data_IF_414348530605
#
_entry.id   IF_414348530605
#
_cell.length_a   1.000
_cell.length_b   1.000
_cell.length_c   1.000
_cell.angle_alpha   90.00
_cell.angle_beta   90.00
_cell.angle_gamma   90.00
#
_symmetry.space_group_name_H-M   'P 1'
#
loop_
_entity.id
_entity.type
_entity.pdbx_description
1 polymer ?
#
# COMPACT_ATOMS: atom_id res chain seq x y z
N UNK A 1 8.40 0.72 1.81
CA UNK A 1 9.11 1.03 2.74
C UNK A 1 9.73 2.44 1.69
N UNK A 2 10.72 2.70 2.86
CA UNK A 2 12.07 4.14 1.77
C UNK A 2 12.20 3.73 0.52
N UNK A 3 13.10 2.44 0.14
CA UNK A 3 13.62 1.66 -1.16
C UNK A 3 13.32 0.91 -1.39
N UNK A 4 12.01 -0.11 -0.68
CA UNK A 4 11.70 -0.90 -1.82
C UNK A 4 10.05 -1.26 -0.94
N UNK A 5 9.58 -1.99 -1.89
CA UNK A 5 8.09 -2.21 -1.74
C UNK A 5 8.20 -3.85 -1.77
N UNK A 6 7.71 -4.40 -0.40
CA UNK A 6 7.05 -5.67 -0.34
C UNK A 6 6.13 -6.21 -0.74
N UNK A 7 5.46 -7.05 -1.30
CA UNK A 7 4.35 -7.53 -1.97
C UNK A 7 4.00 -9.05 -0.98
N UNK A 8 2.84 -9.38 -0.72
CA UNK A 8 2.40 -11.02 -0.70
C UNK A 8 1.17 -11.16 -1.20
N UNK A 9 1.11 -12.31 -1.70
CA UNK A 9 -0.32 -13.00 -1.98
C UNK A 9 -0.50 -14.39 -1.26
N UNK A 10 -1.72 -14.47 -0.49
CA UNK A 10 -2.08 -15.46 0.27
C UNK A 10 -3.46 -16.07 0.33
N UNK A 11 -3.53 -17.39 0.19
CA UNK A 11 -4.83 -18.05 -0.17
C UNK A 11 -5.01 -18.59 1.25
N UNK A 12 -6.09 -17.63 1.79
CA UNK A 12 -5.95 -18.38 3.35
C UNK A 12 -4.77 -17.88 4.45
N UNK A 13 -4.13 -18.88 4.89
CA UNK A 13 -2.90 -19.38 5.85
C UNK A 13 -2.09 -19.37 4.78
N UNK A 14 -2.01 -19.92 3.60
CA UNK A 14 -1.02 -20.49 2.45
C UNK A 14 -0.16 -18.98 2.07
N UNK A 15 1.01 -18.97 1.72
CA UNK A 15 1.93 -17.97 1.06
C UNK A 15 1.88 -18.44 -0.61
N UNK A 16 1.16 -18.03 -0.93
CA UNK A 16 1.15 -18.00 -2.94
C UNK A 16 2.38 -17.17 -3.51
N UNK A 17 2.84 -16.31 -3.03
CA UNK A 17 3.53 -15.35 -3.43
C UNK A 17 4.37 -14.38 -2.73
N UNK A 18 5.39 -14.34 -1.98
CA UNK A 18 6.28 -13.30 -1.77
C UNK A 18 7.19 -12.63 -2.22
N UNK A 19 7.18 -11.38 -3.02
CA UNK A 19 8.21 -10.38 -3.64
C UNK A 19 8.47 -9.37 -2.88
N UNK A 20 10.00 -8.71 -2.96
CA UNK A 20 10.68 -7.77 -2.57
C UNK A 20 11.36 -7.00 -4.04
N UNK A 21 10.20 -5.68 -3.99
CA UNK A 21 10.85 -5.09 -5.14
C UNK A 21 11.60 -3.25 -4.64
N UNK A 22 12.53 -3.18 -5.21
CA UNK A 22 13.85 -2.87 -5.04
C UNK A 22 13.92 -1.82 -5.62
N UNK A 23 13.96 -0.39 -5.21
CA UNK A 23 13.63 1.20 -6.11
C UNK A 23 15.22 1.64 -5.76
N UNK A 24 15.73 1.51 -7.06
CA UNK A 24 17.13 2.18 -7.30
C UNK A 24 16.84 4.04 -6.30
N UNK A 25 17.39 4.43 -5.61
CA UNK A 25 17.42 5.90 -5.40
C UNK A 25 17.45 6.97 -6.49
N UNK A 26 18.14 6.42 -7.55
CA UNK A 26 17.85 7.70 -9.06
C UNK A 26 16.59 7.36 -9.80
N UNK A 27 15.56 6.17 -9.10
CA UNK A 27 14.37 6.01 -9.45
C UNK A 27 13.52 6.91 -8.63
N UNK A 28 14.00 6.95 -7.61
CA UNK A 28 12.95 7.73 -6.34
C UNK A 28 13.23 9.54 -6.39
N UNK A 29 14.33 9.59 -6.84
CA UNK A 29 14.62 11.16 -6.84
C UNK A 29 14.15 11.59 -7.62
N UNK A 30 13.52 11.33 -8.92
CA UNK A 30 12.60 11.94 -9.77
C UNK A 30 11.39 12.42 -9.39
N UNK A 31 10.84 11.74 -8.03
CA UNK A 31 10.11 12.20 -7.39
C UNK A 31 9.83 13.60 -6.87
N UNK A 32 9.06 14.68 -6.74
CA UNK A 32 9.30 16.04 -5.46
C UNK A 32 8.43 15.33 -4.73
N UNK A 33 7.55 14.71 -4.56
CA UNK A 33 6.63 14.13 -3.38
C UNK A 33 6.63 12.33 -2.78
N UNK A 34 6.58 12.39 -1.74
CA UNK A 34 5.88 10.74 -1.68
C UNK A 34 5.15 9.75 -2.87
N UNK A 35 3.80 11.04 -2.11
CA UNK A 35 2.92 11.00 -3.08
C UNK A 35 3.03 10.47 -4.75
N UNK A 36 3.70 11.31 -5.41
CA UNK A 36 4.15 11.46 -6.59
C UNK A 36 4.53 10.05 -7.16
N UNK A 37 5.19 9.19 -6.24
CA UNK A 37 5.70 7.71 -6.48
C UNK A 37 4.35 6.76 -6.71
N UNK A 38 3.61 7.12 -6.26
CA UNK A 38 1.82 6.34 -6.11
C UNK A 38 1.88 5.65 -7.42
N UNK A 39 1.97 6.11 -8.56
CA UNK A 39 1.70 5.64 -9.49
C UNK A 39 2.81 4.33 -9.82
N UNK A 40 4.12 4.81 -10.16
CA UNK A 40 4.90 4.06 -10.45
C UNK A 40 5.03 3.05 -9.31
N UNK A 41 4.70 2.64 -7.82
CA UNK A 41 5.03 1.71 -7.21
C UNK A 41 3.82 0.56 -7.64
N UNK A 42 2.60 1.16 -7.66
CA UNK A 42 1.35 0.49 -8.33
C UNK A 42 1.66 -0.03 -9.47
N UNK A 43 2.26 0.41 -10.13
CA UNK A 43 2.29 -0.16 -11.78
C UNK A 43 3.59 -1.45 -11.37
N UNK A 44 5.06 -1.44 -10.68
CA UNK A 44 5.41 -2.21 -10.76
C UNK A 44 4.74 -3.46 -9.34
N UNK A 45 4.01 -3.27 -8.62
CA UNK A 45 3.16 -4.52 -7.79
C UNK A 45 2.65 -4.97 -8.97
N UNK A 46 1.65 -4.78 -9.79
CA UNK A 46 0.92 -5.06 -11.05
C UNK A 46 1.50 -5.85 -11.99
N UNK A 47 2.95 -5.47 -12.30
CA UNK A 47 3.87 -6.19 -13.77
C UNK A 47 4.56 -7.33 -12.49
N UNK A 48 5.02 -7.25 -11.50
CA UNK A 48 5.42 -8.12 -11.02
C UNK A 48 4.45 -9.36 -10.24
N UNK A 49 2.68 -9.49 -10.38
CA UNK A 49 1.85 -10.04 -10.28
C UNK A 49 1.56 -10.59 -11.30
N UNK A 50 1.46 -10.05 -12.95
CA UNK A 50 1.62 -10.46 -14.00
C UNK A 50 2.87 -11.38 -14.51
N UNK A 51 4.45 -10.89 -14.06
CA UNK A 51 5.11 -11.41 -14.35
C UNK A 51 5.15 -12.97 -13.89
N UNK A 52 4.70 -13.36 -12.08
CA UNK A 52 4.24 -14.17 -12.03
C UNK A 52 3.31 -14.89 -12.25
N UNK A 53 2.58 -14.98 -13.01
CA UNK A 53 1.32 -15.63 -13.84
C UNK A 53 0.14 -15.54 -13.00
N UNK A 54 0.21 -14.27 -11.98
CA UNK A 54 -1.02 -14.13 -11.35
C UNK A 54 -2.20 -13.45 -11.66
N UNK A 55 -3.14 -13.57 -11.44
CA UNK A 55 -4.45 -13.13 -12.10
C UNK A 55 -5.17 -12.35 -11.42
N UNK A 56 -4.55 -10.74 -11.02
CA UNK A 56 -4.94 -9.78 -10.26
C UNK A 56 -6.79 -10.04 -9.69
N UNK A 57 -7.24 -10.27 -10.87
CA UNK A 57 -8.80 -10.26 -11.09
C UNK A 57 -9.43 -11.35 -9.66
N UNK A 58 -8.23 -12.47 -9.34
CA UNK A 58 -8.58 -13.45 -8.15
C UNK A 58 -8.90 -12.93 -6.93
N UNK A 59 -8.06 -11.82 -6.43
CA UNK A 59 -8.34 -10.99 -5.46
C UNK A 59 -9.45 -11.33 -4.69
N UNK A 60 -9.60 -11.22 -3.54
CA UNK A 60 -10.89 -10.99 -2.41
C UNK A 60 -10.60 -9.73 -2.05
N UNK A 61 -9.66 -9.38 -1.89
CA UNK A 61 -9.22 -8.11 -0.92
C UNK A 61 -7.97 -7.35 -1.10
N UNK A 62 -7.60 -6.16 -1.22
CA UNK A 62 -6.38 -5.78 -0.94
C UNK A 62 -5.96 -4.83 0.14
N UNK A 63 -4.87 -5.49 0.59
CA UNK A 63 -4.34 -5.17 2.37
C UNK A 63 -3.09 -4.09 2.18
N UNK A 64 -2.93 -3.01 2.67
CA UNK A 64 -1.90 -1.81 2.62
C UNK A 64 -1.24 -2.14 3.83
N UNK A 65 -0.11 -1.99 4.44
CA UNK A 65 0.24 -1.21 5.81
C UNK A 65 -0.12 0.21 5.96
N UNK A 66 -0.40 0.59 7.05
CA UNK A 66 -1.16 2.15 7.45
C UNK A 66 0.17 2.75 7.24
N UNK A 67 -0.06 4.07 7.09
CA UNK A 67 0.49 5.07 6.99
C UNK A 67 0.77 6.01 8.08
N UNK A 68 1.17 7.28 8.17
CA UNK A 68 1.39 8.44 9.12
C UNK A 68 0.36 8.69 9.08
N UNK A 69 -1.08 8.13 9.48
CA UNK A 69 -2.57 8.66 10.01
C UNK A 69 -2.67 9.41 11.12
N UNK A 70 -3.71 10.20 11.50
CA UNK A 70 -4.09 10.08 13.21
C UNK A 70 -4.32 9.63 14.05
N UNK A 71 -3.61 9.74 15.15
CA UNK A 71 -3.97 8.56 16.15
C UNK A 71 -5.25 7.67 16.55
N UNK A 72 -4.88 6.09 16.24
CA UNK A 72 -6.34 4.94 16.15
C UNK A 72 -5.95 4.04 16.54
N UNK A 73 -6.81 3.40 17.20
CA UNK A 73 -6.63 2.17 17.92
C UNK A 73 -5.87 1.26 16.83
N UNK A 74 -5.45 0.23 17.32
CA UNK A 74 -4.87 -0.87 16.14
C UNK A 74 -5.87 -1.75 15.61
N UNK A 75 -5.56 -2.45 14.85
CA UNK A 75 -6.72 -3.05 14.33
C UNK A 75 -6.87 -3.05 12.37
N UNK A 76 -7.71 -3.34 11.42
CA UNK A 76 -7.91 -3.26 10.14
C UNK A 76 -9.00 -2.68 9.41
N UNK A 77 -8.79 -1.30 9.33
CA UNK A 77 -10.38 -0.29 8.82
C UNK A 77 -10.06 -0.98 7.26
N UNK A 78 -11.17 -0.73 6.80
CA UNK A 78 -11.50 -0.17 5.35
C UNK A 78 -11.09 1.13 5.29
N UNK A 79 -10.49 1.26 3.89
CA UNK A 79 -10.18 2.41 3.37
C UNK A 79 -10.82 2.96 2.90
N UNK A 80 -11.22 4.66 3.50
CA UNK A 80 -12.40 5.48 2.57
C UNK A 80 -11.78 6.80 2.74
N UNK A 81 -12.28 7.87 2.09
CA UNK A 81 -12.17 8.65 1.27
C UNK A 81 -11.35 10.14 2.36
N UNK A 82 -11.21 10.10 3.33
CA UNK A 82 -10.72 10.75 4.51
C UNK A 82 -9.50 10.41 4.82
N UNK A 83 -9.41 8.87 5.05
CA UNK A 83 -8.12 8.49 5.37
C UNK A 83 -7.10 8.75 4.06
N UNK A 84 -7.78 8.45 2.67
CA UNK A 84 -6.48 8.82 1.50
C UNK A 84 -6.54 10.47 1.74
N UNK A 85 -7.34 11.09 1.87
CA UNK A 85 -6.97 12.63 2.20
C UNK A 85 -5.63 12.94 3.05
N UNK A 86 -5.99 11.97 4.31
CA UNK A 86 -4.82 12.29 5.31
C UNK A 86 -3.62 11.60 4.95
N UNK A 87 -3.20 10.56 4.36
CA UNK A 87 -2.21 10.05 3.63
C UNK A 87 -1.33 10.75 3.03
N UNK A 88 -2.73 11.30 1.81
CA UNK A 88 -2.05 12.61 0.89
C UNK A 88 -1.58 13.22 1.27
N UNK A 89 -2.04 14.74 2.12
CA UNK A 89 -1.94 15.50 2.46
C UNK A 89 -0.37 15.39 3.54
N UNK A 90 -0.39 14.19 3.85
CA UNK A 90 0.72 13.54 5.33
C UNK A 90 0.39 14.74 6.46
N UNK A 91 -0.53 14.58 6.93
CA UNK A 91 -0.94 15.35 8.13
C UNK A 91 -0.33 14.67 9.69
N UNK A 92 0.54 13.89 9.51
CA UNK A 92 0.88 13.29 10.83
C UNK A 92 2.49 13.33 10.22
N UNK A 93 2.94 14.00 9.42
CA UNK A 93 4.14 13.09 8.30
C UNK A 93 3.96 12.88 6.84
N UNK A 94 5.09 12.68 5.99
CA UNK A 94 5.55 12.22 4.90
C UNK A 94 6.28 10.95 5.02
N UNK A 95 5.93 9.82 4.84
CA UNK A 95 6.48 8.48 5.00
C UNK A 95 6.18 7.41 3.64
N UNK A 96 6.78 6.91 3.37
CA UNK A 96 6.91 6.12 2.04
C UNK A 96 5.78 4.97 2.46
N UNK A 97 5.07 4.36 3.96
CA UNK A 97 3.90 4.03 4.32
C UNK A 97 2.73 4.59 3.96
N UNK A 98 2.72 5.89 4.04
CA UNK A 98 1.41 6.75 3.36
C UNK A 98 0.81 5.93 1.99
N UNK A 99 1.59 5.72 0.94
CA UNK A 99 1.42 4.60 -0.28
C UNK A 99 0.66 3.63 0.05
N UNK A 100 0.62 3.15 0.84
CA UNK A 100 0.10 1.43 1.47
C UNK A 100 -1.43 1.24 0.97
N UNK A 101 -1.87 2.54 1.77
CA UNK A 101 -3.41 2.55 1.80
C UNK A 101 -3.82 2.60 0.56
N UNK A 102 -2.98 3.72 0.05
CA UNK A 102 -3.55 4.61 -1.50
C UNK A 102 -3.37 3.64 -2.57
N UNK A 103 -2.58 2.75 -2.44
CA UNK A 103 -1.61 1.81 -3.66
C UNK A 103 -3.07 0.69 -3.04
N UNK A 104 -3.66 0.26 -2.39
CA UNK A 104 -4.45 -1.21 -1.80
C UNK A 104 -6.06 -0.34 -2.32
N UNK A 105 -6.87 0.59 -1.85
CA UNK A 105 -7.25 1.46 -2.47
C UNK A 105 -7.53 1.36 -3.66
N UNK A 106 -6.33 1.87 -4.72
CA UNK A 106 -6.29 2.61 -5.56
C UNK A 106 -6.86 0.72 -6.36
N UNK A 107 -5.82 -0.06 -6.40
CA UNK A 107 -6.39 -1.68 -6.81
C UNK A 107 -7.65 -1.87 -6.66
N UNK A 108 -7.92 -1.95 -5.40
CA UNK A 108 -9.35 -2.59 -5.08
C UNK A 108 -10.91 -1.62 -6.02
N UNK A 109 -10.42 -0.51 -5.87
CA UNK A 109 -11.51 0.14 -6.46
C UNK A 109 -11.34 -0.33 -8.49
N UNK A 110 -9.78 -0.39 -8.77
CA UNK A 110 -9.91 -1.29 -10.06
C UNK A 110 -10.81 -2.70 -10.12
N UNK A 111 -10.89 -3.45 -9.14
CA UNK A 111 -10.85 -4.63 -9.20
C UNK A 111 -12.02 -5.19 -8.82
N UNK A 112 -12.54 -3.58 -8.55
CA UNK A 112 -14.33 -3.46 -7.36
C UNK A 112 -14.24 -4.92 -6.23
N UNK A 113 -13.15 -5.26 -5.52
CA UNK A 113 -13.50 -5.49 -4.40
C UNK A 113 -12.42 -4.61 -2.87
N UNK A 114 -12.41 -5.17 -1.84
CA UNK A 114 -12.56 -4.21 -0.67
C UNK A 114 -11.06 -4.15 -0.51
N UNK A 115 -10.50 -2.57 -0.21
CA UNK A 115 -9.18 -2.30 0.50
C UNK A 115 -8.80 -2.17 2.05
N UNK A 116 -7.98 -2.59 2.70
CA UNK A 116 -7.78 -2.35 3.87
C UNK A 116 -6.76 -1.51 3.92
N UNK A 117 -6.47 -1.34 5.31
CA UNK A 117 -5.26 -0.80 6.17
C UNK A 117 -5.10 -1.65 7.22
N UNK A 118 -3.88 -2.08 7.22
CA UNK A 118 -3.34 -3.19 8.98
C UNK A 118 -2.20 -2.16 9.79
N UNK A 119 -2.73 -1.92 11.27
CA UNK A 119 -1.32 -1.26 11.91
C UNK A 119 -1.38 -0.05 11.31
N UNK A 120 -1.22 0.98 11.57
CA UNK A 120 -1.27 2.46 11.36
C UNK A 120 -0.05 2.36 12.29
N UNK A 121 0.69 3.17 11.91
CA UNK A 121 2.61 3.30 12.22
C UNK A 121 2.39 4.43 13.83
N UNK A 122 0.98 4.91 13.93
CA UNK A 122 0.51 5.94 15.18
C UNK A 122 -0.29 5.44 15.94
N UNK A 123 -0.19 3.71 16.21
CA UNK A 123 -0.99 3.10 17.26
C UNK A 123 -0.89 3.95 19.14
N UNK A 124 -1.60 4.32 19.28
CA UNK A 124 -1.54 5.16 20.64
C UNK A 124 -2.64 3.95 20.99
N UNK A 125 -1.68 2.89 22.49
CA UNK A 125 -1.83 2.23 23.35
C UNK A 125 -1.91 2.45 24.47
N UNK A 126 -1.70 3.99 25.37
CA UNK A 126 -1.39 4.67 26.57
C UNK A 126 -1.83 4.36 27.51
#
# INVERSE_FOLDING_TARGET
GSTSTKIGVYDGEQEVLVETLRHSSEEISKYETIYDQFKFRKDIIVNVLKEKNFDINTLDAVVGRGGMLKPMESGTYKVNEKMLQDLKDGVQGQHASNLGGIIANQIGNELNIPAFIVDPVVVDEL
#
